data_IF_108139366845
#
_entry.id   IF_108139366845
#
_cell.length_a   1.000
_cell.length_b   1.000
_cell.length_c   1.000
_cell.angle_alpha   90.00
_cell.angle_beta   90.00
_cell.angle_gamma   90.00
#
_symmetry.space_group_name_H-M   'P 1'
#
loop_
_entity.id
_entity.type
_entity.pdbx_description
1 polymer ?
#
# COMPACT_ATOMS: atom_id res chain seq x y z
N UNK A 1 -9.04 25.68 10.44
CA UNK A 1 -9.73 24.38 10.82
C UNK A 1 -9.67 24.82 12.44
N UNK A 2 -10.56 25.46 13.66
CA UNK A 2 -10.44 25.61 15.21
C UNK A 2 -10.62 23.84 15.89
N UNK A 3 -9.78 23.53 15.91
CA UNK A 3 -10.35 21.91 17.17
C UNK A 3 -8.99 21.43 17.92
N UNK A 4 -8.80 21.52 18.86
CA UNK A 4 -7.96 21.22 19.40
C UNK A 4 -7.04 20.02 19.64
N UNK A 5 -5.52 19.57 19.21
CA UNK A 5 -4.86 18.66 19.25
C UNK A 5 -4.92 17.52 20.11
N UNK A 6 -5.49 16.16 19.48
CA UNK A 6 -5.49 14.95 19.32
C UNK A 6 -6.10 14.09 18.83
N UNK A 7 -5.99 13.83 17.94
CA UNK A 7 -6.63 12.75 16.76
C UNK A 7 -6.06 11.51 17.21
N UNK A 8 -6.63 10.45 17.38
CA UNK A 8 -6.21 9.11 17.79
C UNK A 8 -7.10 8.20 17.05
N UNK A 9 -6.33 7.06 16.29
CA UNK A 9 -6.67 6.38 14.94
C UNK A 9 -6.12 4.97 16.03
N UNK A 10 -7.71 4.30 16.96
CA UNK A 10 -7.50 3.33 17.61
C UNK A 10 -7.99 2.14 17.26
N UNK A 11 -7.78 0.61 17.40
CA UNK A 11 -8.78 -0.56 17.18
C UNK A 11 -9.56 -0.32 15.51
N UNK A 12 -8.56 -0.06 14.71
CA UNK A 12 -8.91 0.40 13.12
C UNK A 12 -9.02 -1.61 12.96
N UNK A 13 -9.78 -1.60 12.47
CA UNK A 13 -9.74 -3.61 11.91
C UNK A 13 -9.18 -3.38 10.42
N UNK A 14 -8.17 -3.68 10.10
CA UNK A 14 -8.05 -4.72 8.29
C UNK A 14 -9.51 -4.58 7.91
N UNK A 15 -9.77 -4.72 6.25
CA UNK A 15 -10.98 -4.95 5.76
C UNK A 15 -10.47 -5.66 4.83
N UNK A 16 -10.39 -6.68 4.19
CA UNK A 16 -10.41 -7.11 2.78
C UNK A 16 -10.87 -5.95 1.96
N UNK A 17 -10.14 -5.80 0.94
CA UNK A 17 -10.80 -5.18 -0.54
C UNK A 17 -11.93 -6.27 -1.64
N UNK A 18 -12.81 -5.31 -1.07
CA UNK A 18 -13.96 -5.90 -2.33
C UNK A 18 -14.02 -5.24 -3.69
N UNK A 19 -13.64 -6.21 -4.50
CA UNK A 19 -13.53 -5.33 -6.15
C UNK A 19 -12.70 -4.14 -5.73
N UNK A 20 -11.36 -4.45 -5.98
CA UNK A 20 -10.56 -2.88 -6.00
C UNK A 20 -9.55 -3.00 -7.93
N UNK A 21 -10.19 -2.64 -8.79
CA UNK A 21 -9.09 -1.55 -10.25
C UNK A 21 -9.69 -3.18 -10.62
N UNK A 22 -8.40 -3.28 -11.65
CA UNK A 22 -8.50 -4.76 -12.00
C UNK A 22 -7.71 -5.99 -10.87
N UNK A 23 -7.81 -6.39 -9.63
CA UNK A 23 -7.40 -7.18 -9.18
C UNK A 23 -8.13 -8.50 -8.91
N UNK A 24 -7.79 -9.64 -9.04
CA UNK A 24 -7.64 -10.50 -9.28
C UNK A 24 -8.29 -11.18 -7.67
N UNK A 25 -9.78 -12.10 -7.87
CA UNK A 25 -9.83 -12.43 -6.61
C UNK A 25 -8.78 -12.87 -5.41
N UNK A 26 -8.31 -13.88 -5.96
CA UNK A 26 -7.15 -14.41 -5.18
C UNK A 26 -6.10 -13.57 -4.65
N UNK A 27 -5.79 -12.46 -5.23
CA UNK A 27 -5.07 -11.59 -4.45
C UNK A 27 -5.87 -10.20 -3.29
N UNK A 28 -7.42 -10.20 -3.68
CA UNK A 28 -7.95 -9.74 -2.98
C UNK A 28 -8.13 -10.24 -1.56
N UNK A 29 -8.67 -11.51 -1.85
CA UNK A 29 -8.80 -12.76 -0.47
C UNK A 29 -7.95 -12.80 0.34
N UNK A 30 -6.57 -12.53 -0.52
CA UNK A 30 -5.19 -12.41 0.52
C UNK A 30 -4.42 -11.31 1.15
N UNK A 31 -4.84 -10.11 0.90
CA UNK A 31 -5.12 -8.95 0.93
C UNK A 31 -5.85 -8.29 1.97
N UNK A 32 -5.59 -7.39 3.47
CA UNK A 32 -6.12 -6.73 3.91
C UNK A 32 -5.96 -5.12 4.37
N UNK A 33 -6.81 -4.11 4.22
CA UNK A 33 -6.19 -2.54 4.47
C UNK A 33 -6.88 -2.21 5.36
N UNK A 34 -5.82 -1.17 6.07
CA UNK A 34 -6.80 -0.36 7.15
C UNK A 34 -6.35 1.29 6.43
N UNK A 35 -7.36 2.17 6.00
CA UNK A 35 -7.45 3.56 5.75
C UNK A 35 -7.68 4.45 7.16
N UNK A 36 -6.20 4.68 7.94
CA UNK A 36 -6.22 5.64 8.95
C UNK A 36 -6.21 6.90 8.58
N UNK A 37 -5.79 7.62 7.85
CA UNK A 37 -5.92 9.30 7.39
C UNK A 37 -5.77 9.24 5.51
N UNK A 38 -6.43 9.79 5.09
CA UNK A 38 -6.92 10.39 3.93
C UNK A 38 -8.35 10.58 3.34
N UNK A 39 -9.08 11.13 2.13
CA UNK A 39 -10.03 11.05 1.69
C UNK A 39 -11.32 9.83 2.23
N UNK A 40 -10.93 8.78 2.52
CA UNK A 40 -11.71 7.47 2.31
C UNK A 40 -10.95 6.88 3.94
N UNK A 41 -10.02 7.78 4.90
CA UNK A 41 -9.32 7.32 6.43
C UNK A 41 -10.66 7.47 7.13
N UNK A 42 -10.09 7.08 9.27
CA UNK A 42 -10.69 8.00 10.12
C UNK A 42 -10.31 9.08 10.03
N UNK A 43 -9.30 9.81 9.71
CA UNK A 43 -9.12 11.12 9.66
C UNK A 43 -8.87 11.58 8.43
N UNK A 44 -9.57 12.43 8.00
CA UNK A 44 -10.02 13.05 6.82
C UNK A 44 -8.75 14.11 6.27
N UNK A 45 -7.92 13.69 5.59
CA UNK A 45 -7.23 14.16 4.81
C UNK A 45 -7.09 14.47 3.23
N UNK A 46 -7.27 15.64 2.68
CA UNK A 46 -7.22 15.58 1.32
C UNK A 46 -5.56 15.16 0.18
N UNK A 47 -4.59 15.97 0.79
CA UNK A 47 -3.10 15.31 0.01
C UNK A 47 -2.39 14.60 0.94
N UNK A 48 -2.54 13.65 1.72
CA UNK A 48 -2.42 12.41 2.41
C UNK A 48 -3.00 11.17 2.70
N UNK A 49 -2.41 9.94 2.33
CA UNK A 49 -3.12 9.07 2.90
C UNK A 49 -2.08 8.18 3.73
N UNK A 50 -2.16 7.49 4.54
CA UNK A 50 -1.98 6.58 5.72
C UNK A 50 -2.33 5.03 5.65
N UNK A 51 -2.53 4.18 5.18
CA UNK A 51 -3.22 2.98 5.23
C UNK A 51 -2.43 1.93 5.99
N UNK A 52 -2.39 1.23 6.75
CA UNK A 52 -2.22 -0.44 7.18
C UNK A 52 -2.45 -1.61 6.05
N UNK A 53 -2.00 -1.97 5.91
CA UNK A 53 -1.34 -3.53 5.03
C UNK A 53 -0.93 -4.54 5.10
N UNK A 54 -1.69 -5.70 4.93
CA UNK A 54 -0.87 -6.93 5.39
C UNK A 54 -1.49 -7.84 3.78
N UNK A 55 -0.65 -8.88 3.49
CA UNK A 55 -0.71 -9.77 2.65
C UNK A 55 -0.22 -10.99 2.91
N UNK A 56 -0.93 -12.33 2.72
CA UNK A 56 -0.79 -13.26 3.37
C UNK A 56 0.64 -14.15 2.84
N UNK A 57 1.21 -15.17 3.78
CA UNK A 57 2.18 -15.97 3.30
C UNK A 57 1.92 -16.77 2.00
N UNK A 58 2.91 -16.24 1.07
CA UNK A 58 2.81 -16.82 -0.04
C UNK A 58 2.09 -16.23 -1.20
N UNK A 59 1.41 -14.95 -0.93
CA UNK A 59 0.65 -14.36 -2.27
C UNK A 59 1.80 -13.43 -2.44
N UNK A 60 1.10 -13.42 -4.05
CA UNK A 60 2.20 -12.28 -5.00
C UNK A 60 0.87 -11.47 -5.50
N UNK A 61 1.52 -10.20 -5.06
CA UNK A 61 0.70 -9.16 -5.11
C UNK A 61 1.69 -8.54 -7.08
N UNK A 62 0.91 -8.83 -7.88
CA UNK A 62 2.06 -8.64 -9.31
C UNK A 62 2.45 -7.29 -9.80
N UNK A 63 3.14 -6.43 -11.07
CA UNK A 63 3.70 -5.69 -11.17
C UNK A 63 1.66 -4.91 -10.90
N UNK A 64 1.98 -3.84 -10.37
CA UNK A 64 1.28 -2.41 -10.40
C UNK A 64 1.58 -0.84 -10.33
N UNK A 65 0.88 -0.13 -10.82
CA UNK A 65 1.47 0.88 -10.89
C UNK A 65 0.33 1.96 -10.47
N UNK A 66 0.06 3.37 -10.18
CA UNK A 66 -0.36 4.47 -9.97
C UNK A 66 0.47 5.94 -9.75
N UNK A 67 -0.48 7.15 -10.21
CA UNK A 67 0.36 8.19 -10.16
C UNK A 67 0.84 8.96 -9.24
N UNK A 68 0.49 8.45 -7.97
CA UNK A 68 0.81 9.67 -6.79
C UNK A 68 2.29 8.42 -5.72
N UNK A 69 3.27 9.01 -5.50
CA UNK A 69 4.22 8.50 -4.65
C UNK A 69 3.79 7.78 -3.29
N UNK A 70 4.58 6.67 -3.24
CA UNK A 70 4.29 6.13 -2.25
C UNK A 70 5.43 5.64 -0.92
N UNK A 71 5.77 5.80 -0.02
CA UNK A 71 6.67 5.09 1.26
C UNK A 71 6.21 3.74 2.01
N UNK A 72 6.50 2.40 1.53
CA UNK A 72 6.54 1.45 2.22
C UNK A 72 7.22 1.37 3.59
N UNK A 73 6.80 1.19 4.89
CA UNK A 73 7.38 0.74 6.25
C UNK A 73 6.68 -0.68 6.55
N UNK A 74 8.49 -1.73 5.92
CA UNK A 74 7.79 -2.86 6.41
C UNK A 74 7.58 -3.46 8.05
N UNK A 75 7.08 -3.92 8.99
CA UNK A 75 6.80 -4.06 9.81
C UNK A 75 7.13 -5.37 10.46
N UNK A 76 6.18 -6.72 9.71
CA UNK A 76 6.51 -8.04 9.94
C UNK A 76 6.82 -8.64 9.01
N UNK A 77 7.02 -10.15 8.49
CA UNK A 77 6.88 -10.77 7.64
C UNK A 77 8.07 -10.63 6.22
N UNK A 78 8.29 -11.20 5.40
CA UNK A 78 9.59 -10.93 4.32
C UNK A 78 9.19 -11.23 2.96
N UNK A 79 9.49 -10.44 1.88
CA UNK A 79 9.15 -10.43 0.66
C UNK A 79 10.51 -10.02 -0.49
N UNK A 80 10.19 -10.95 -1.16
CA UNK A 80 11.04 -10.59 -2.86
C UNK A 80 10.09 -9.79 -3.32
N UNK A 81 10.95 -8.12 -3.64
CA UNK A 81 10.51 -6.99 -4.42
C UNK A 81 10.65 -6.70 -5.20
N UNK A 82 10.62 -6.07 -6.78
CA UNK A 82 10.70 -5.20 -7.59
C UNK A 82 10.05 -3.87 -7.76
N UNK A 83 10.84 -2.65 -7.45
CA UNK A 83 10.77 -1.30 -8.08
C UNK A 83 11.15 -0.93 -9.30
N UNK A 84 10.56 -1.26 -10.47
CA UNK A 84 11.17 -0.95 -11.50
C UNK A 84 12.31 -2.34 -12.22
N UNK A 85 13.33 -1.91 -12.56
CA UNK A 85 14.41 -3.12 -12.88
C UNK A 85 15.27 -3.14 -11.50
N UNK A 86 15.05 -2.83 -10.86
CA UNK A 86 15.38 -2.91 -8.77
C UNK A 86 15.03 -4.01 -8.12
N UNK A 87 15.69 -5.19 -7.77
CA UNK A 87 15.09 -6.40 -7.12
C UNK A 87 15.03 -6.06 -5.49
N UNK A 88 15.15 -6.12 -4.53
CA UNK A 88 15.07 -6.18 -3.14
C UNK A 88 14.58 -7.31 -2.08
N UNK A 89 14.97 -7.43 -0.92
CA UNK A 89 14.15 -8.10 0.10
C UNK A 89 13.83 -7.34 0.63
N UNK A 90 12.52 -7.27 1.29
CA UNK A 90 11.84 -6.65 2.28
C UNK A 90 11.92 -7.35 3.65
N UNK A 91 12.56 -6.45 4.56
CA UNK A 91 12.52 -6.95 5.80
C UNK A 91 11.74 -6.44 7.31
N UNK A 92 11.28 -6.58 8.28
CA UNK A 92 11.06 -5.95 9.54
C UNK A 92 11.91 -4.25 9.41
N UNK A 93 11.90 -3.42 9.64
CA UNK A 93 12.29 -2.33 9.43
C UNK A 93 12.63 -1.52 8.07
N UNK A 94 12.68 -2.37 6.66
CA UNK A 94 12.82 -2.07 5.74
C UNK A 94 11.84 -0.39 5.10
N UNK A 95 12.21 0.62 4.68
CA UNK A 95 11.58 1.35 3.96
C UNK A 95 11.96 2.14 3.05
N UNK A 96 11.36 1.98 1.92
CA UNK A 96 11.19 2.32 0.29
C UNK A 96 10.59 3.47 0.11
N UNK A 97 11.26 4.17 -1.13
CA UNK A 97 10.06 5.09 -1.45
C UNK A 97 9.43 4.88 -3.00
N UNK A 98 8.21 4.70 -3.58
CA UNK A 98 8.00 4.18 -4.93
C UNK A 98 7.89 5.59 -5.78
N UNK A 99 8.57 5.87 -6.70
CA UNK A 99 8.19 7.24 -7.25
C UNK A 99 6.73 7.14 -7.70
N UNK A 100 6.47 8.42 -8.07
CA UNK A 100 4.82 8.09 -9.65
C UNK A 100 5.08 7.02 -10.49
N UNK A 101 4.07 6.53 -11.02
CA UNK A 101 4.04 5.53 -12.08
C UNK A 101 5.01 4.85 -12.26
N UNK A 102 6.16 4.08 -11.20
CA UNK A 102 6.42 3.33 -11.61
C UNK A 102 6.16 1.94 -10.92
N UNK A 103 6.57 1.05 -11.98
CA UNK A 103 6.17 -0.28 -12.13
C UNK A 103 6.70 -0.79 -10.94
N UNK A 104 6.00 -1.71 -9.62
CA UNK A 104 6.34 -2.42 -8.52
C UNK A 104 5.55 -3.76 -8.47
N UNK A 105 6.01 -4.49 -7.32
CA UNK A 105 5.55 -5.97 -7.27
C UNK A 105 6.03 -6.59 -6.07
N UNK A 106 5.44 -7.11 -5.03
CA UNK A 106 6.30 -8.30 -3.86
C UNK A 106 5.22 -9.60 -3.66
N UNK A 107 6.46 -10.16 -3.79
CA UNK A 107 6.14 -11.93 -2.93
C UNK A 107 6.17 -11.95 -1.90
N UNK A 108 5.42 -12.75 -0.82
CA UNK A 108 5.76 -12.68 0.76
C UNK A 108 6.16 -14.17 0.07
N UNK A 109 7.88 -14.23 1.23
CA UNK A 109 8.80 -15.14 1.32
C UNK A 109 8.67 -15.71 2.45
N UNK A 110 7.84 -15.53 3.36
CA UNK A 110 7.98 -16.19 4.78
C UNK A 110 6.67 -16.50 5.23
N UNK A 111 6.82 -17.39 6.34
CA UNK A 111 5.35 -18.14 6.56
C UNK A 111 4.54 -17.60 7.43
N UNK A 112 4.67 -16.32 7.80
CA UNK A 112 4.25 -15.11 8.35
C UNK A 112 3.29 -14.11 7.76
N UNK A 113 2.56 -13.41 7.54
CA UNK A 113 1.58 -12.37 7.33
C UNK A 113 2.97 -10.91 6.77
N UNK A 114 3.17 -10.41 5.50
CA UNK A 114 3.84 -9.38 5.57
C UNK A 114 2.74 -8.39 5.82
N UNK A 115 2.78 -7.56 6.67
CA UNK A 115 2.58 -6.14 7.20
C UNK A 115 3.56 -5.03 6.86
N UNK A 116 2.63 -3.94 6.50
CA UNK A 116 3.35 -2.38 6.48
C UNK A 116 2.27 -1.49 7.05
N UNK A 117 3.51 -0.18 6.75
CA UNK A 117 2.12 0.98 6.52
C UNK A 117 2.75 2.14 5.15
N UNK A 118 2.09 1.89 4.30
CA UNK A 118 2.06 2.59 2.66
C UNK A 118 1.06 4.25 3.27
N UNK A 119 2.40 5.17 3.02
CA UNK A 119 2.06 6.27 2.65
C UNK A 119 2.27 7.00 1.29
N UNK A 120 1.13 7.20 1.11
CA UNK A 120 1.00 8.19 -0.50
C UNK A 120 0.63 9.40 0.13
N UNK A 121 1.05 10.35 -0.74
CA UNK A 121 0.77 11.93 -0.50
C UNK A 121 0.42 12.38 -2.51
N UNK A 122 -0.47 13.53 -1.89
CA UNK A 122 -0.79 14.35 -3.35
C UNK A 122 0.53 15.04 -3.80
N UNK A 123 0.56 14.47 -5.20
CA UNK A 123 2.00 15.39 -5.56
C UNK A 123 1.77 16.97 -6.41
N UNK A 124 2.67 17.63 -5.87
CA UNK A 124 2.25 18.75 -6.17
C UNK A 124 0.94 19.41 -5.51
N UNK A 125 0.20 18.48 -4.62
CA UNK A 125 -1.11 18.88 -4.14
C UNK A 125 -2.42 18.62 -5.40
N UNK A 126 -2.10 17.86 -6.14
CA UNK A 126 -3.09 16.75 -7.07
C UNK A 126 -3.45 15.78 -6.28
N UNK A 127 -4.58 16.25 -5.49
CA UNK A 127 -5.58 15.25 -4.85
C UNK A 127 -6.11 13.60 -6.23
N UNK A 128 -6.21 14.25 -7.30
CA UNK A 128 -6.59 13.12 -8.17
C UNK A 128 -6.06 12.23 -8.14
N UNK A 129 -4.39 12.61 -8.83
CA UNK A 129 -3.60 11.71 -8.91
C UNK A 129 -3.29 10.78 -7.31
N UNK A 130 -3.52 10.86 -5.83
CA UNK A 130 -3.59 10.63 -4.83
C UNK A 130 -4.85 9.42 -4.80
N UNK A 131 -6.31 10.23 -5.49
CA UNK A 131 -7.19 8.93 -5.54
C UNK A 131 -7.35 8.42 -6.59
N UNK A 132 -6.48 8.39 -7.82
CA UNK A 132 -6.45 7.11 -8.91
C UNK A 132 -6.20 5.71 -7.99
N UNK A 133 -6.78 5.07 -8.63
CA UNK A 133 -6.70 3.44 -8.00
C UNK A 133 -5.17 2.83 -8.92
N UNK A 134 -4.76 1.95 -8.00
CA UNK A 134 -3.63 0.79 -8.31
C UNK A 134 -4.69 0.37 -9.34
N UNK A 135 -3.14 0.04 -10.76
CA UNK A 135 -3.48 -1.08 -11.92
C UNK A 135 -2.76 -1.70 -11.85
N UNK A 136 -3.05 -2.93 -11.67
CA UNK A 136 -1.97 -3.98 -12.21
C UNK A 136 -2.03 -4.32 -13.88
N UNK A 137 -0.62 -3.97 -14.24
CA UNK A 137 -0.36 -4.31 -15.42
C UNK A 137 -0.35 -5.99 -16.37
N UNK A 138 -0.13 -6.51 -15.30
CA UNK A 138 0.16 -8.06 -16.09
C UNK A 138 1.50 -8.17 -16.33
N UNK A 139 1.90 -9.19 -15.98
CA UNK A 139 3.47 -9.65 -16.43
C UNK A 139 4.36 -9.95 -15.49
N UNK A 140 3.78 -10.38 -13.98
CA UNK A 140 4.18 -11.38 -13.13
C UNK A 140 5.98 -10.95 -13.00
N UNK A 141 6.52 -9.45 -12.51
CA UNK A 141 7.98 -9.87 -12.27
C UNK A 141 7.62 -9.47 -11.34
N UNK A 142 8.73 -9.28 -10.62
CA UNK A 142 9.31 -9.85 -9.07
C UNK A 142 9.86 -8.92 -8.07
#
# INVERSE_FOLDING_TARGET
MSGRGKYFVKDHKPFQMETYSNYPQPLLDAMSVTRMVGPKGVLQEGDIRVTGFSLEPGAFYDDHVHPHPEIYIFLTGTAECQWGDEGFTAEPGTVTHCPPNLPHAMRVTSDEPLTAYIIGWAPGGDQEALNSPSVLLGGGRL
#
